data_IF_173741203679
#
_entry.id   IF_173741203679
#
_cell.length_a   1.000
_cell.length_b   1.000
_cell.length_c   1.000
_cell.angle_alpha   90.00
_cell.angle_beta   90.00
_cell.angle_gamma   90.00
#
_symmetry.space_group_name_H-M   'P 1'
#
loop_
_entity.id
_entity.type
_entity.pdbx_description
1 polymer ?
#
# COMPACT_ATOMS: atom_id res chain seq x y z
N UNK A 1 29.76 8.57 -1.11
CA UNK A 1 28.89 9.22 0.45
C UNK A 1 27.63 10.07 -0.32
N UNK A 2 27.87 11.50 -1.06
CA UNK A 2 27.55 12.65 -1.06
C UNK A 2 26.55 12.36 -2.11
N UNK A 3 26.48 11.52 -3.18
CA UNK A 3 25.57 11.02 -4.19
C UNK A 3 24.93 10.24 -3.80
N UNK A 4 25.15 9.36 -2.57
CA UNK A 4 23.93 8.42 -2.55
C UNK A 4 22.67 8.85 -1.97
N UNK A 5 23.40 9.79 -0.71
CA UNK A 5 22.39 11.01 -0.07
C UNK A 5 21.25 11.11 -0.70
N UNK A 6 21.84 12.26 -1.96
CA UNK A 6 20.93 13.18 -3.01
C UNK A 6 19.78 11.91 -3.29
N UNK A 7 20.35 10.94 -3.52
CA UNK A 7 19.32 9.76 -4.64
C UNK A 7 17.84 9.41 -3.22
N UNK A 8 18.32 9.21 -2.13
CA UNK A 8 17.59 8.85 -1.09
C UNK A 8 16.64 10.38 -1.14
N UNK A 9 16.74 11.02 -0.30
CA UNK A 9 16.36 12.65 -0.52
C UNK A 9 15.64 13.21 -1.44
N UNK A 10 15.75 13.07 -2.80
CA UNK A 10 14.80 12.90 -3.77
C UNK A 10 13.66 11.83 -3.69
N UNK A 11 13.95 10.90 -3.21
CA UNK A 11 12.85 9.88 -2.69
C UNK A 11 11.71 10.28 -2.03
N UNK A 12 12.46 10.82 -0.54
CA UNK A 12 11.34 11.63 0.76
C UNK A 12 10.85 12.51 0.05
N UNK A 13 11.45 13.38 -0.28
CA UNK A 13 10.87 15.18 -1.24
C UNK A 13 9.67 14.32 -1.75
N UNK A 14 9.86 13.14 -3.32
CA UNK A 14 8.47 13.05 -3.65
C UNK A 14 7.44 12.46 -3.06
N UNK A 15 7.94 11.81 -2.21
CA UNK A 15 6.85 10.66 -1.01
C UNK A 15 6.01 12.07 -0.34
N UNK A 16 6.64 13.19 0.31
CA UNK A 16 6.46 14.12 0.75
C UNK A 16 5.54 15.03 0.07
N UNK A 17 6.06 15.29 -1.12
CA UNK A 17 4.92 15.82 -2.10
C UNK A 17 3.99 15.37 -2.22
N UNK A 18 4.07 13.75 -2.44
CA UNK A 18 2.55 12.76 -2.51
C UNK A 18 1.62 12.84 -1.32
N UNK A 19 2.28 13.12 -0.07
CA UNK A 19 1.60 12.71 1.11
C UNK A 19 0.66 14.02 1.03
N UNK A 20 1.58 15.00 0.98
CA UNK A 20 0.98 16.60 1.44
C UNK A 20 -0.57 16.48 0.49
N UNK A 21 -0.57 16.41 -0.79
CA UNK A 21 -1.58 16.19 -1.44
C UNK A 21 -2.75 14.57 -1.47
N UNK A 22 -2.34 14.17 -0.66
CA UNK A 22 -3.27 12.97 -0.26
C UNK A 22 -4.45 13.62 0.64
N UNK A 23 -5.54 13.59 0.24
CA UNK A 23 -6.66 13.91 0.79
C UNK A 23 -7.12 12.93 2.38
N UNK A 24 -7.39 13.28 3.03
CA UNK A 24 -7.98 12.58 4.35
C UNK A 24 -9.16 12.51 5.09
N UNK A 25 -10.01 13.17 4.10
CA UNK A 25 -11.98 13.64 4.39
C UNK A 25 -11.97 11.98 3.91
N UNK A 26 -12.02 11.41 2.90
CA UNK A 26 -12.46 10.08 2.63
C UNK A 26 -11.37 8.76 2.70
N UNK A 27 -11.99 8.42 3.71
CA UNK A 27 -10.52 6.90 4.33
C UNK A 27 -11.99 6.09 4.19
N UNK A 28 -11.38 4.75 3.43
CA UNK A 28 -12.15 3.48 2.80
C UNK A 28 -12.28 2.83 3.95
N UNK A 29 -13.08 2.42 4.49
CA UNK A 29 -13.74 0.99 5.57
C UNK A 29 -12.72 -0.07 5.29
N UNK A 30 -11.90 -0.17 4.39
CA UNK A 30 -10.83 -1.27 3.79
C UNK A 30 -9.72 -0.89 4.93
N UNK A 31 -9.82 -0.16 5.10
CA UNK A 31 -8.41 0.26 6.45
C UNK A 31 -8.36 -0.35 7.47
N UNK A 32 -9.62 -0.39 7.61
CA UNK A 32 -9.92 -1.61 9.23
C UNK A 32 -9.60 -3.15 8.53
N UNK A 33 -9.78 -3.44 7.60
CA UNK A 33 -9.75 -4.70 7.58
C UNK A 33 -8.31 -5.36 7.14
N UNK A 34 -7.45 -4.51 7.15
CA UNK A 34 -6.15 -5.22 7.04
C UNK A 34 -5.40 -5.16 8.72
N UNK A 35 -4.58 -6.21 8.16
CA UNK A 35 -3.69 -6.35 9.37
C UNK A 35 -2.20 -5.59 8.87
N UNK A 36 -2.26 -4.58 9.11
CA UNK A 36 -0.71 -3.46 8.91
C UNK A 36 0.11 -4.26 9.73
N UNK A 37 0.31 -5.12 10.91
CA UNK A 37 1.60 -5.64 11.40
C UNK A 37 2.08 -6.43 10.27
N UNK A 38 1.10 -7.01 9.58
CA UNK A 38 2.16 -8.19 8.77
C UNK A 38 3.58 -7.90 8.11
N UNK A 39 4.74 -8.79 7.97
CA UNK A 39 5.68 -8.04 7.79
C UNK A 39 5.95 -7.83 5.96
N UNK A 40 4.44 -8.57 5.20
CA UNK A 40 4.77 -8.34 4.00
C UNK A 40 3.17 -8.54 3.77
N UNK A 41 2.77 -7.18 3.09
CA UNK A 41 1.45 -6.79 2.35
C UNK A 41 1.23 -7.02 0.75
N UNK A 42 -0.08 -7.23 0.64
CA UNK A 42 -0.01 -6.88 -0.99
C UNK A 42 -1.70 -6.56 -1.50
N UNK A 43 -1.83 -5.10 -1.43
CA UNK A 43 -2.98 -5.40 -1.98
C UNK A 43 -3.34 -5.37 -3.52
N UNK A 44 -4.14 -5.44 -3.79
CA UNK A 44 -4.24 -5.88 -5.26
C UNK A 44 -6.12 -5.21 -5.24
N UNK A 45 -6.16 -5.12 -6.84
CA UNK A 45 -7.70 -4.76 -6.99
C UNK A 45 -7.25 -3.75 -8.37
N UNK A 46 -8.76 -3.41 -8.78
CA UNK A 46 -8.79 -2.73 -10.41
C UNK A 46 -7.91 -1.53 -10.21
N UNK A 47 -7.65 -1.15 -11.45
CA UNK A 47 -7.20 0.03 -11.40
C UNK A 47 -8.12 1.22 -11.11
N UNK A 48 -7.97 2.47 -10.26
CA UNK A 48 -8.81 3.40 -9.78
C UNK A 48 -9.49 3.29 -8.32
N UNK A 49 -9.71 1.49 -7.82
CA UNK A 49 -10.25 1.82 -6.55
C UNK A 49 -9.68 2.24 -5.57
N UNK A 50 -8.63 2.83 -5.47
CA UNK A 50 -7.73 4.25 -4.45
C UNK A 50 -6.76 2.78 -3.51
N UNK A 51 -6.14 1.82 -4.10
CA UNK A 51 -4.73 1.18 -3.45
C UNK A 51 -3.71 2.45 -3.22
N UNK A 52 -3.22 3.44 -4.33
CA UNK A 52 -2.59 4.52 -3.70
C UNK A 52 -2.59 5.49 -2.58
N UNK A 53 -4.07 5.75 -2.87
CA UNK A 53 -4.24 6.23 -1.72
C UNK A 53 -4.71 5.86 -0.34
N UNK A 54 -5.13 5.04 -0.03
CA UNK A 54 -5.20 3.72 1.20
C UNK A 54 -3.80 3.80 1.66
N UNK A 55 -2.67 3.84 1.11
CA UNK A 55 -1.45 3.25 1.40
C UNK A 55 -0.29 4.68 1.45
N UNK A 56 -1.25 5.58 0.91
CA UNK A 56 -0.69 6.98 1.80
C UNK A 56 -1.34 7.59 2.74
N UNK A 57 -2.66 7.34 2.62
CA UNK A 57 -3.21 7.84 4.33
C UNK A 57 -2.94 7.14 5.56
N UNK A 58 -2.64 5.46 4.87
CA UNK A 58 -1.93 4.75 5.84
C UNK A 58 -0.56 5.42 6.62
N UNK A 59 0.38 5.95 5.35
CA UNK A 59 1.15 6.97 6.17
C UNK A 59 1.07 8.00 7.18
N UNK A 60 -0.02 8.91 6.61
CA UNK A 60 -0.23 9.68 7.20
C UNK A 60 -0.85 9.49 8.53
N UNK A 61 -1.53 8.60 8.36
CA UNK A 61 -1.94 8.14 9.98
C UNK A 61 -1.29 7.51 10.88
N UNK A 62 0.28 6.85 10.49
CA UNK A 62 1.10 6.38 11.31
C UNK A 62 2.29 6.28 11.55
N UNK A 63 2.46 7.74 10.72
CA UNK A 63 4.19 8.27 10.90
C UNK A 63 3.65 10.01 10.71
N UNK A 64 4.77 10.39 11.38
CA UNK A 64 4.67 12.28 11.44
C UNK A 64 5.57 12.47 10.62
N UNK A 65 4.84 13.65 9.73
CA UNK A 65 5.67 14.27 8.47
C UNK A 65 6.90 13.99 8.48
N UNK A 66 7.29 14.05 7.49
CA UNK A 66 9.07 13.98 7.35
C UNK A 66 10.01 12.74 8.11
N UNK A 67 8.89 12.22 8.81
CA UNK A 67 9.60 9.95 9.01
C UNK A 67 10.61 9.93 8.31
N UNK A 68 11.62 9.55 8.36
CA UNK A 68 12.91 8.70 7.35
C UNK A 68 12.31 6.76 7.75
N UNK A 69 11.48 7.13 8.87
CA UNK A 69 11.32 5.28 8.90
C UNK A 69 10.56 4.39 8.15
N UNK A 70 9.22 4.95 7.04
CA UNK A 70 8.80 5.07 6.31
C UNK A 70 9.37 5.53 4.57
N UNK A 71 9.03 4.72 3.77
CA UNK A 71 9.60 5.32 2.59
C UNK A 71 8.00 4.87 1.36
N UNK A 72 7.36 5.47 0.92
CA UNK A 72 6.52 5.24 -0.30
C UNK A 72 7.18 5.44 -1.69
N UNK A 73 7.42 4.73 -2.35
CA UNK A 73 8.10 4.60 -4.17
C UNK A 73 6.83 4.39 -4.88
N UNK A 74 6.39 4.81 -5.78
CA UNK A 74 5.77 4.37 -6.89
C UNK A 74 6.84 4.06 -7.68
N UNK A 75 5.94 2.64 -8.67
CA UNK A 75 6.85 2.31 -9.61
C UNK A 75 6.98 2.68 -10.84
N UNK A 76 5.62 3.83 -10.97
CA UNK A 76 5.61 5.23 -12.29
C UNK A 76 7.09 6.22 -12.06
N UNK A 77 7.77 6.28 -10.76
CA UNK A 77 8.45 7.11 -11.19
C UNK A 77 9.76 6.89 -11.87
N UNK A 78 10.20 7.79 -12.83
CA UNK A 78 11.40 7.67 -13.65
C UNK A 78 12.59 7.04 -13.62
N UNK A 79 12.57 7.47 -11.79
CA UNK A 79 14.02 6.87 -10.91
C UNK A 79 13.78 5.35 -11.44
N UNK A 80 12.85 4.35 -11.20
CA UNK A 80 12.80 3.43 -11.26
C UNK A 80 13.34 2.46 -12.65
N UNK A 81 13.77 3.48 -13.76
CA UNK A 81 13.75 3.04 -15.01
C UNK A 81 15.99 2.83 -15.07
N UNK A 82 16.28 3.16 -13.75
CA UNK A 82 17.53 3.22 -13.30
C UNK A 82 17.98 3.07 -12.50
N UNK A 83 17.48 2.88 -11.10
CA UNK A 83 17.59 1.62 -10.11
C UNK A 83 16.54 0.80 -9.75
N UNK A 84 17.20 -0.01 -9.11
CA UNK A 84 16.42 -1.37 -9.00
C UNK A 84 15.97 -0.95 -7.29
N UNK A 85 14.58 -2.16 -7.05
CA UNK A 85 13.81 -2.12 -6.17
C UNK A 85 14.71 -2.69 -4.92
N UNK A 86 15.72 -2.94 -5.01
CA UNK A 86 16.72 -3.47 -4.50
C UNK A 86 17.92 -2.71 -4.06
N UNK A 87 18.40 -2.05 -4.49
CA UNK A 87 19.12 -1.01 -4.22
C UNK A 87 18.18 0.12 -3.42
N UNK A 88 16.76 0.69 -3.63
CA UNK A 88 16.04 1.03 -2.71
C UNK A 88 16.27 0.95 -1.44
N UNK A 89 15.67 -0.50 -1.31
CA UNK A 89 15.81 -1.32 -0.27
C UNK A 89 16.87 -1.34 0.69
N UNK A 90 18.30 -1.70 0.22
CA UNK A 90 19.37 -1.72 0.92
C UNK A 90 19.72 -0.39 1.44
N UNK A 91 19.69 0.71 0.73
CA UNK A 91 19.76 1.75 1.03
C UNK A 91 19.05 2.49 2.10
N UNK A 92 17.65 2.28 2.29
CA UNK A 92 16.62 2.49 2.97
C UNK A 92 16.94 1.62 4.30
N UNK A 93 17.01 0.38 4.31
CA UNK A 93 17.27 -0.04 5.28
C UNK A 93 18.50 0.16 5.83
N UNK A 94 19.99 -0.08 5.61
CA UNK A 94 20.92 0.90 6.29
C UNK A 94 20.43 2.19 6.97
N UNK A 95 19.75 3.14 6.43
CA UNK A 95 19.64 4.48 7.07
C UNK A 95 18.61 4.05 8.20
N UNK A 96 18.30 2.70 8.53
CA UNK A 96 17.39 2.31 9.80
C UNK A 96 15.75 2.43 9.35
N UNK A 97 15.49 2.23 8.24
CA UNK A 97 14.16 2.15 7.40
C UNK A 97 13.25 1.06 7.75
N UNK A 98 11.92 1.16 8.56
CA UNK A 98 11.62 0.30 8.81
C UNK A 98 9.83 -0.61 8.02
N UNK A 99 9.42 0.70 7.46
CA UNK A 99 8.70 -0.01 6.35
C UNK A 99 8.84 0.67 4.92
N UNK A 100 8.87 -0.15 4.07
CA UNK A 100 9.52 0.24 2.72
C UNK A 100 7.81 -0.16 1.81
N UNK A 101 7.11 0.40 1.14
CA UNK A 101 6.13 0.57 0.16
C UNK A 101 6.60 0.88 -1.28
N UNK A 102 6.08 -0.10 -1.99
CA UNK A 102 6.36 -0.34 -3.68
C UNK A 102 4.59 -0.31 -3.86
N UNK A 103 4.36 0.99 -4.59
CA UNK A 103 2.95 1.22 -5.13
C UNK A 103 3.44 0.65 -6.86
N UNK A 104 2.21 0.01 -6.91
CA UNK A 104 2.42 -0.12 -8.49
C UNK A 104 3.05 -1.32 -9.00
N UNK A 105 3.77 -1.99 -8.29
CA UNK A 105 4.86 -2.55 -8.05
C UNK A 105 4.94 -3.83 -9.65
N UNK A 106 3.85 -4.31 -10.03
CA UNK A 106 3.93 -5.09 -11.57
C UNK A 106 4.24 -3.87 -12.44
N UNK A 107 4.24 -2.71 -12.52
CA UNK A 107 4.44 -1.73 -13.61
C UNK A 107 6.77 -1.85 -14.02
N UNK A 108 7.09 -2.53 -12.74
CA UNK A 108 8.69 -3.20 -12.80
C UNK A 108 8.97 -4.73 -13.17
N UNK A 109 9.22 -4.61 -14.14
CA UNK A 109 9.60 -5.87 -14.60
C UNK A 109 9.89 -7.45 -13.69
N UNK A 110 11.29 -6.64 -13.04
CA UNK A 110 11.89 -7.66 -12.25
C UNK A 110 11.26 -8.04 -10.70
N UNK A 111 10.16 -7.47 -10.59
CA UNK A 111 9.23 -7.17 -8.95
C UNK A 111 9.27 -8.04 -8.15
N UNK A 112 8.75 -9.08 -8.60
CA UNK A 112 8.88 -10.55 -7.82
C UNK A 112 9.80 -10.77 -7.04
N UNK A 113 10.94 -11.31 -8.15
CA UNK A 113 12.16 -11.41 -7.98
C UNK A 113 13.18 -10.76 -7.15
N UNK A 114 12.79 -9.24 -6.98
CA UNK A 114 13.27 -8.10 -6.51
C UNK A 114 12.62 -8.69 -4.76
N UNK A 115 11.50 -8.39 -5.02
CA UNK A 115 10.74 -8.44 -3.06
C UNK A 115 10.94 -9.43 -2.03
N UNK A 116 10.75 -10.80 -3.48
CA UNK A 116 11.73 -11.94 -2.50
C UNK A 116 12.65 -11.85 -1.97
N UNK A 117 13.57 -11.19 -2.52
CA UNK A 117 15.65 -11.24 -2.23
C UNK A 117 15.31 -10.09 -1.06
N UNK A 118 14.67 -9.42 -1.07
CA UNK A 118 14.33 -8.14 -0.04
C UNK A 118 13.53 -8.57 1.15
N UNK A 119 12.85 -9.32 1.06
CA UNK A 119 12.11 -10.25 2.04
C UNK A 119 12.70 -11.14 3.06
N UNK A 120 14.02 -11.73 2.19
CA UNK A 120 14.44 -12.78 2.52
C UNK A 120 16.38 -11.78 3.31
N UNK A 121 16.63 -11.33 2.83
CA UNK A 121 17.80 -10.40 2.87
C UNK A 121 17.46 -9.07 4.13
N UNK A 122 15.90 -8.31 4.60
CA UNK A 122 15.74 -7.70 4.94
C UNK A 122 14.44 -8.16 5.80
N UNK A 123 14.59 -8.98 6.94
CA UNK A 123 13.11 -9.47 7.35
C UNK A 123 12.27 -9.07 8.65
N UNK A 124 13.53 -8.31 8.85
CA UNK A 124 12.90 -7.01 9.90
C UNK A 124 12.49 -5.31 9.66
N UNK A 125 12.19 -5.57 8.14
CA UNK A 125 11.59 -4.24 7.41
C UNK A 125 10.27 -4.67 6.92
N UNK A 126 9.17 -4.39 7.41
CA UNK A 126 7.88 -4.05 6.93
C UNK A 126 8.10 -4.12 4.90
N UNK A 127 7.27 -4.76 4.10
CA UNK A 127 7.56 -4.81 2.76
C UNK A 127 6.05 -4.40 2.53
N UNK A 128 5.62 -3.73 1.86
CA UNK A 128 3.76 -3.62 1.29
C UNK A 128 4.07 -3.00 -0.35
N UNK A 129 3.24 -4.02 -1.30
CA UNK A 129 3.18 -3.62 -2.14
C UNK A 129 1.44 -3.78 -2.74
N UNK A 130 1.61 -3.12 -4.01
CA UNK A 130 0.26 -2.94 -4.12
C UNK A 130 0.20 -2.83 -5.71
N UNK A 131 -1.00 -3.23 -6.44
CA UNK A 131 -0.83 -3.27 -7.92
C UNK A 131 -1.84 -4.32 -8.86
N UNK A 132 -2.69 -3.48 -9.83
CA UNK A 132 -3.64 -3.81 -10.60
C UNK A 132 -3.20 -5.45 -10.97
N UNK A 133 -2.03 -5.65 -11.41
CA UNK A 133 -2.10 -7.28 -12.49
C UNK A 133 -1.75 -8.36 -11.59
N UNK A 134 -1.51 -8.17 -9.60
CA UNK A 134 -0.82 -8.66 -8.93
C UNK A 134 -1.30 -10.03 -8.71
N UNK A 135 -2.42 -10.35 -9.11
CA UNK A 135 -3.27 -11.68 -9.19
C UNK A 135 -2.87 -12.81 -9.44
N UNK A 136 -2.22 -12.47 -10.89
CA UNK A 136 -2.03 -13.20 -12.18
C UNK A 136 -0.42 -13.52 -11.82
N UNK A 137 0.14 -12.87 -11.36
CA UNK A 137 1.65 -13.15 -11.01
C UNK A 137 2.26 -13.94 -9.59
N UNK A 138 1.48 -13.01 -8.73
CA UNK A 138 0.95 -14.09 -7.45
C UNK A 138 0.34 -15.72 -7.32
N UNK A 139 -0.35 -15.87 -8.41
CA UNK A 139 -1.15 -17.44 -8.45
C UNK A 139 0.06 -17.89 -9.15
N UNK A 140 1.04 -17.77 -10.23
CA UNK A 140 1.73 -18.11 -10.46
C UNK A 140 3.35 -18.57 -9.84
N UNK A 141 3.26 -17.90 -8.57
CA UNK A 141 4.44 -17.83 -7.65
C UNK A 141 3.75 -18.64 -6.14
N UNK A 142 3.71 -19.59 -5.60
CA UNK A 142 3.99 -20.44 -4.88
C UNK A 142 4.50 -20.00 -3.24
N UNK A 143 5.91 -19.31 -3.43
CA UNK A 143 6.55 -19.15 -2.65
C UNK A 143 6.04 -17.56 -2.26
N UNK A 144 6.10 -16.45 -3.16
CA UNK A 144 5.78 -15.51 -2.62
C UNK A 144 4.35 -15.11 -2.06
N UNK A 145 2.98 -16.02 -2.86
CA UNK A 145 2.23 -16.28 -2.13
C UNK A 145 2.12 -16.12 -0.73
N UNK A 146 2.83 -17.52 0.05
CA UNK A 146 2.57 -18.18 0.92
C UNK A 146 3.37 -17.16 2.06
N UNK A 147 4.66 -15.80 1.58
CA UNK A 147 5.36 -15.22 2.53
C UNK A 147 4.08 -13.33 2.46
N UNK A 148 3.54 -13.51 1.65
CA UNK A 148 2.64 -12.26 1.74
C UNK A 148 1.53 -12.55 1.85
N UNK A 149 0.81 -11.63 2.61
CA UNK A 149 -0.73 -11.29 3.31
C UNK A 149 -1.65 -10.95 1.88
N UNK A 150 -1.90 -11.08 0.98
CA UNK A 150 -2.76 -10.82 0.35
C UNK A 150 -3.92 -10.08 0.37
N UNK A 151 -4.42 -8.69 0.42
CA UNK A 151 -5.96 -8.16 0.78
C UNK A 151 -6.05 -7.54 -0.73
N UNK A 152 -7.76 -8.31 -1.19
CA UNK A 152 -8.75 -7.77 -2.45
C UNK A 152 -9.18 -6.48 -1.91
N UNK A 153 -8.64 -5.19 -2.94
CA UNK A 153 -9.03 -4.25 -2.41
C UNK A 153 -10.48 -3.91 -3.35
N UNK A 154 -11.93 -3.68 -3.63
CA UNK A 154 -13.26 -3.89 -3.69
C UNK A 154 -13.32 -2.61 -4.33
N UNK A 155 -14.03 -2.54 -5.45
CA UNK A 155 -14.26 -0.71 -5.56
C UNK A 155 -15.35 -0.39 -4.56
N UNK A 156 -16.20 0.78 -4.38
CA UNK A 156 -16.54 1.60 -3.44
C UNK A 156 -18.14 0.77 -2.94
N UNK A 157 -17.99 0.44 -2.11
CA UNK A 157 -19.12 -0.23 -1.87
C UNK A 157 -20.70 0.65 -1.69
N UNK A 158 -21.92 0.08 -1.95
CA UNK A 158 -22.97 1.25 -1.69
C UNK A 158 -22.97 1.80 -0.48
N UNK A 159 -22.52 1.64 0.70
CA UNK A 159 -22.82 2.32 1.71
C UNK A 159 -21.90 3.43 1.62
N UNK A 160 -20.18 3.11 1.07
CA UNK A 160 -19.23 4.32 0.67
C UNK A 160 -19.24 5.03 0.13
N UNK A 161 -20.40 4.83 -0.62
CA UNK A 161 -20.77 5.02 -1.93
C UNK A 161 -21.57 6.52 -1.46
N UNK A 162 -22.60 6.32 -0.76
CA UNK A 162 -23.58 7.20 -0.34
C UNK A 162 -23.05 8.22 0.48
N UNK A 163 -22.03 7.54 1.73
CA UNK A 163 -21.43 8.43 2.52
C UNK A 163 -20.24 9.65 1.86
N UNK A 164 -19.81 9.05 0.88
CA UNK A 164 -18.73 10.31 0.08
C UNK A 164 -19.55 11.22 -0.68
N UNK A 165 -20.27 10.82 -1.69
CA UNK A 165 -21.26 11.43 -2.58
C UNK A 165 -22.18 12.03 -2.18
N UNK A 166 -23.14 11.84 -0.85
CA UNK A 166 -24.30 12.09 -0.66
C UNK A 166 -24.83 12.68 0.68
N UNK A 167 -23.41 12.53 1.40
CA UNK A 167 -23.05 12.70 2.99
C UNK A 167 -24.63 12.05 3.70
N UNK A 168 -24.70 10.93 3.59
CA UNK A 168 -25.76 9.91 3.84
C UNK A 168 -25.15 8.42 4.76
N UNK A 169 -25.04 8.65 5.58
CA UNK A 169 -24.42 7.68 6.45
C UNK A 169 -26.11 6.53 6.94
N UNK A 170 -25.48 5.32 6.73
CA UNK A 170 -26.15 3.92 6.47
C UNK A 170 -25.56 2.97 7.45
N UNK A 171 -26.39 2.67 8.64
CA UNK A 171 -26.12 1.15 9.13
C UNK A 171 -25.51 0.31 8.98
N UNK A 172 -24.50 -0.81 9.59
CA UNK A 172 -24.21 -1.84 8.96
C UNK A 172 -25.12 -2.88 9.90
N UNK A 173 -26.11 -3.91 9.36
CA UNK A 173 -26.71 -4.75 9.76
C UNK A 173 -26.23 -6.06 9.39
N UNK A 174 -26.46 -7.25 10.61
CA UNK A 174 -25.86 -8.61 10.25
C UNK A 174 -27.41 -9.03 9.20
N UNK A 175 -27.41 -10.20 8.80
CA UNK A 175 -28.09 -10.47 7.58
C UNK A 175 -28.80 -11.52 8.98
N UNK A 176 -28.95 -11.94 9.90
CA UNK A 176 -29.82 -11.91 11.49
C UNK A 176 -30.53 -11.07 11.65
N UNK A 177 -30.30 -9.80 12.06
CA UNK A 177 -31.19 -8.37 12.08
C UNK A 177 -31.75 -7.80 10.96
N UNK A 178 -31.29 -8.15 9.76
CA UNK A 178 -32.07 -7.73 8.44
C UNK A 178 -33.49 -8.87 8.41
N UNK A 179 -33.10 -10.08 9.37
CA UNK A 179 -34.20 -10.81 8.77
C UNK A 179 -34.89 -11.32 10.30
N UNK A 180 -34.81 -10.78 11.08
CA UNK A 180 -35.90 -10.26 12.47
C UNK A 180 -36.42 -9.17 12.82
N UNK A 181 -35.67 -7.88 11.89
CA UNK A 181 -36.72 -6.83 12.03
C UNK A 181 -36.81 -6.12 10.66
N UNK A 182 -37.14 -6.96 9.77
CA UNK A 182 -37.23 -6.11 7.93
C UNK A 182 -37.91 -4.93 8.02
N UNK A 183 -38.93 -4.45 9.08
CA UNK A 183 -39.21 -2.92 8.97
C UNK A 183 -38.82 -1.66 9.64
N UNK A 184 -37.45 -2.03 10.43
CA UNK A 184 -36.90 -0.86 11.00
C UNK A 184 -35.44 -0.92 9.96
N UNK A 185 -35.28 -1.25 9.43
CA UNK A 185 -34.27 -0.80 8.79
C UNK A 185 -34.49 -0.26 6.94
#
# INVERSE_FOLDING_TARGET
QRQIQLRMETLFEKQDAMLRTTSMEIVRSFMSDINWGAPMLCIRGPRGVGKSTLLRQYVKLNYEPGSEAVLYCSMDWVYFSQHSMLEVAEKFYKKGGKLLIFDEAHKYSNWSREVKEIAEIYPDMQLFISGSSLLKLLDGDADLSRRCRGYDMPGLSFREFLHFYKDIEVESHSLKEILESPKTI
#
